data_IF_494772145016
#
_entry.id   IF_494772145016
#
_cell.length_a   1.000
_cell.length_b   1.000
_cell.length_c   1.000
_cell.angle_alpha   90.00
_cell.angle_beta   90.00
_cell.angle_gamma   90.00
#
_symmetry.space_group_name_H-M   'P 1'
#
loop_
_entity.id
_entity.type
_entity.pdbx_description
1 polymer ?
#
# COMPACT_ATOMS: atom_id res chain seq x y z
N UNK A 1 -4.08 -1.57 1.87
CA UNK A 1 -2.67 -2.59 0.90
C UNK A 1 -2.76 -2.22 -0.58
N UNK A 2 -1.53 -1.18 -0.73
CA UNK A 2 -1.41 -0.59 -1.87
C UNK A 2 -0.65 -1.97 -3.17
N UNK A 3 -0.45 -2.88 -2.20
CA UNK A 3 0.46 -3.91 -3.26
C UNK A 3 -0.55 -4.30 -4.36
N UNK A 4 -1.86 -5.00 -3.71
CA UNK A 4 -2.49 -5.54 -4.73
C UNK A 4 -3.21 -4.60 -6.11
N UNK A 5 -3.17 -3.20 -5.23
CA UNK A 5 -3.56 -2.15 -6.71
C UNK A 5 -2.57 -1.91 -7.56
N UNK A 6 -1.20 -2.14 -7.69
CA UNK A 6 -0.40 -2.00 -8.42
C UNK A 6 -0.13 -3.21 -9.04
N UNK A 7 -0.37 -4.24 -8.47
CA UNK A 7 -0.24 -5.71 -9.40
C UNK A 7 -1.40 -5.73 -10.08
N UNK A 8 -2.18 -5.05 -10.03
CA UNK A 8 -3.87 -5.22 -11.14
C UNK A 8 -3.46 -4.33 -11.93
N UNK A 9 -3.41 -2.96 -11.69
CA UNK A 9 -2.62 -2.12 -12.73
C UNK A 9 -2.04 -2.58 -13.50
N UNK A 10 -0.87 -3.22 -13.84
CA UNK A 10 -0.15 -4.20 -14.83
C UNK A 10 -0.95 -4.96 -15.91
N UNK A 11 -2.14 -5.17 -15.34
CA UNK A 11 -3.37 -6.04 -16.38
C UNK A 11 -2.97 -5.83 -17.61
N UNK A 12 -3.57 -4.51 -17.69
CA UNK A 12 -3.47 -3.71 -19.15
C UNK A 12 -2.20 -3.72 -19.45
N UNK A 13 -1.53 -4.68 -20.95
CA UNK A 13 -0.53 -3.97 -21.52
C UNK A 13 -0.36 -2.11 -21.54
N UNK A 14 1.29 -1.72 -21.37
CA UNK A 14 1.57 -0.59 -21.57
C UNK A 14 1.05 0.90 -20.17
N UNK A 15 0.02 0.08 -19.09
CA UNK A 15 -0.31 0.87 -18.09
C UNK A 15 0.94 1.30 -16.97
N UNK A 16 1.19 1.99 -16.48
CA UNK A 16 2.35 2.78 -15.44
C UNK A 16 1.72 3.15 -14.48
N UNK A 17 0.97 2.48 -13.42
CA UNK A 17 0.71 2.81 -12.17
C UNK A 17 2.12 3.71 -11.67
N UNK A 18 1.66 4.75 -10.71
CA UNK A 18 2.95 5.76 -10.18
C UNK A 18 2.46 5.49 -8.61
N UNK A 19 3.35 5.28 -7.92
CA UNK A 19 3.33 4.98 -6.06
C UNK A 19 3.49 6.30 -6.06
N UNK A 20 2.93 7.64 -5.44
CA UNK A 20 3.60 7.91 -4.62
C UNK A 20 2.94 8.34 -2.84
N UNK A 21 3.81 8.29 -2.06
CA UNK A 21 4.58 8.66 -0.82
C UNK A 21 4.54 9.94 -0.24
N UNK A 22 3.13 10.00 0.37
CA UNK A 22 3.76 11.32 1.37
C UNK A 22 4.58 10.48 2.87
N UNK A 23 5.28 11.29 3.31
CA UNK A 23 6.57 10.66 4.00
C UNK A 23 6.17 10.74 5.56
N UNK A 24 5.14 11.64 5.61
CA UNK A 24 5.05 12.69 7.05
C UNK A 24 3.68 12.85 7.14
N UNK A 25 2.70 13.27 8.09
CA UNK A 25 1.42 13.50 8.51
C UNK A 25 1.65 15.23 7.87
N UNK A 26 2.53 15.68 7.64
CA UNK A 26 2.35 17.34 7.39
C UNK A 26 2.09 17.96 5.94
N UNK A 27 1.37 18.44 5.79
CA UNK A 27 1.00 19.15 4.43
C UNK A 27 1.80 19.86 3.90
N UNK A 28 1.79 20.59 3.08
CA UNK A 28 2.41 21.36 1.88
C UNK A 28 2.33 22.88 3.00
N UNK A 29 1.40 23.06 3.36
CA UNK A 29 1.61 24.49 4.32
C UNK A 29 2.01 24.40 5.25
N UNK A 30 2.17 22.71 6.08
CA UNK A 30 2.40 23.09 7.34
C UNK A 30 4.62 22.68 7.24
N UNK A 31 4.72 22.20 5.99
CA UNK A 31 6.42 22.14 5.86
C UNK A 31 6.86 23.31 4.86
N UNK A 32 5.65 24.18 4.23
CA UNK A 32 6.16 25.37 3.91
C UNK A 32 6.35 26.46 5.11
N UNK A 33 5.68 26.14 6.28
CA UNK A 33 5.96 27.22 7.49
C UNK A 33 7.40 26.65 8.37
N UNK A 34 7.62 25.05 8.69
CA UNK A 34 8.59 24.01 8.93
C UNK A 34 9.83 24.95 8.29
N UNK A 35 9.97 24.91 7.27
CA UNK A 35 11.05 25.17 6.09
C UNK A 35 11.56 26.90 6.01
N UNK A 36 10.52 28.06 7.19
CA UNK A 36 11.26 29.07 6.97
C UNK A 36 12.71 29.21 7.76
N UNK A 37 12.80 30.35 7.24
CA UNK A 37 14.02 30.80 7.47
C UNK A 37 14.12 30.93 9.56
N UNK A 38 14.61 30.30 10.07
CA UNK A 38 14.65 30.53 11.79
C UNK A 38 15.87 30.42 12.22
N UNK A 39 16.56 31.25 12.83
CA UNK A 39 17.55 31.59 13.35
C UNK A 39 19.17 30.39 12.27
N UNK A 40 19.90 29.50 13.43
CA UNK A 40 20.44 28.96 12.62
C UNK A 40 20.20 27.54 12.03
N UNK A 41 18.80 26.99 11.98
CA UNK A 41 18.48 26.03 11.64
C UNK A 41 18.86 25.10 10.11
N UNK A 42 19.27 23.75 10.29
CA UNK A 42 19.13 23.61 9.00
C UNK A 42 17.93 22.29 8.54
N UNK A 43 18.17 22.24 7.20
CA UNK A 43 17.20 21.34 6.63
C UNK A 43 17.07 19.98 7.30
N UNK A 44 18.29 19.07 7.82
CA UNK A 44 18.05 17.98 8.49
C UNK A 44 17.86 18.50 9.80
N UNK A 45 17.89 19.34 10.85
CA UNK A 45 17.50 19.63 11.92
C UNK A 45 15.76 19.48 11.86
N UNK A 46 15.42 20.25 10.64
CA UNK A 46 14.06 20.18 11.08
C UNK A 46 13.17 18.73 10.35
N UNK A 47 13.74 18.52 9.07
CA UNK A 47 13.23 17.05 8.68
C UNK A 47 13.32 15.75 9.64
N UNK A 48 14.51 16.16 10.50
CA UNK A 48 14.50 14.91 11.86
C UNK A 48 13.87 14.95 12.75
N UNK A 49 13.11 16.01 13.01
CA UNK A 49 11.82 15.91 13.99
C UNK A 49 10.83 15.16 13.56
N UNK A 50 10.50 14.72 12.14
CA UNK A 50 8.97 13.94 11.78
C UNK A 50 9.50 12.95 10.69
N UNK A 51 10.75 13.04 10.73
CA UNK A 51 11.75 11.28 10.12
C UNK A 51 13.01 11.09 10.92
N UNK A 52 13.22 9.46 11.01
CA UNK A 52 14.21 9.10 10.75
C UNK A 52 15.53 9.66 10.25
N UNK A 53 16.87 9.97 10.58
CA UNK A 53 18.03 10.43 10.57
C UNK A 53 17.95 10.14 8.97
N UNK A 54 18.20 9.04 8.24
CA UNK A 54 18.69 8.09 7.43
C UNK A 54 17.79 8.40 5.97
N UNK A 55 16.78 8.61 6.46
CA UNK A 55 15.33 9.05 5.92
C UNK A 55 15.00 10.13 5.45
N UNK A 56 15.87 11.23 5.98
CA UNK A 56 15.12 12.51 5.97
C UNK A 56 16.62 13.10 5.25
N UNK A 57 17.83 12.57 5.24
CA UNK A 57 19.31 12.10 4.66
C UNK A 57 19.09 12.20 3.20
N UNK A 58 18.46 11.15 3.23
CA UNK A 58 17.89 10.63 2.13
C UNK A 58 16.87 11.59 1.20
N UNK A 59 16.12 11.29 1.60
CA UNK A 59 14.86 12.71 0.89
C UNK A 59 15.63 13.88 0.80
N UNK A 60 15.97 14.60 1.72
CA UNK A 60 16.73 16.29 1.06
C UNK A 60 17.98 15.52 -0.05
N UNK A 61 19.07 14.42 -0.13
CA UNK A 61 19.44 14.32 -1.44
C UNK A 61 18.61 14.36 -2.36
N UNK A 62 17.31 13.34 -2.60
CA UNK A 62 16.32 13.36 -3.32
C UNK A 62 15.95 14.40 -3.71
N UNK A 63 15.95 15.70 -3.00
CA UNK A 63 15.44 16.95 -3.40
C UNK A 63 16.53 18.03 -4.22
N UNK A 64 17.90 17.35 -3.81
CA UNK A 64 19.08 18.03 -4.36
C UNK A 64 19.15 19.18 -3.86
N UNK A 65 18.88 19.07 -2.45
CA UNK A 65 18.94 19.61 -1.34
C UNK A 65 20.27 19.22 0.12
N UNK A 66 21.09 19.93 0.13
CA UNK A 66 22.00 19.13 0.94
C UNK A 66 21.59 19.53 2.59
N UNK A 67 21.68 18.12 3.16
CA UNK A 67 20.97 18.24 4.88
C UNK A 67 21.72 19.91 5.75
N UNK A 68 22.57 19.98 5.11
CA UNK A 68 23.09 20.91 6.61
C UNK A 68 23.42 22.22 5.91
N UNK A 69 22.11 22.34 4.88
CA UNK A 69 21.54 24.21 4.90
C UNK A 69 21.00 24.64 5.64
N UNK A 70 21.42 25.74 5.74
CA UNK A 70 20.50 26.50 6.55
C UNK A 70 19.27 26.70 6.35
N UNK A 71 18.84 27.15 7.14
CA UNK A 71 17.20 27.06 6.60
C UNK A 71 16.73 28.65 5.78
N UNK A 72 18.08 29.77 6.42
CA UNK A 72 17.95 31.37 6.05
C UNK A 72 18.58 31.06 4.27
N UNK A 73 19.39 30.08 3.68
CA UNK A 73 19.58 29.75 2.46
C UNK A 73 18.92 28.93 1.52
N UNK A 74 17.98 28.34 2.24
CA UNK A 74 17.13 27.40 1.18
C UNK A 74 16.63 28.24 0.81
N UNK A 75 16.49 28.37 -0.81
CA UNK A 75 15.91 28.78 -2.09
C UNK A 75 14.73 28.34 -2.09
N UNK A 76 13.75 29.63 -2.58
CA UNK A 76 12.36 28.85 -2.46
C UNK A 76 12.28 27.56 -4.08
N UNK A 77 12.93 27.52 -4.72
CA UNK A 77 12.65 26.36 -5.45
C UNK A 77 13.13 24.87 -5.12
N UNK A 78 14.50 25.54 -4.26
CA UNK A 78 14.71 23.89 -3.73
C UNK A 78 14.04 23.61 -2.15
N UNK A 79 13.29 24.73 -1.66
CA UNK A 79 12.15 24.39 -0.45
C UNK A 79 11.11 23.96 -1.21
N UNK A 80 10.36 24.43 -2.53
CA UNK A 80 8.82 24.09 -3.01
C UNK A 80 9.80 22.20 -3.64
N UNK A 81 10.72 22.01 -4.43
CA UNK A 81 11.45 20.66 -4.93
C UNK A 81 11.20 19.95 -3.42
N UNK A 82 11.81 20.03 -2.21
CA UNK A 82 12.09 19.41 -1.00
C UNK A 82 10.48 19.16 -0.31
N UNK A 83 9.58 19.67 -0.64
CA UNK A 83 7.92 19.72 -0.31
C UNK A 83 7.40 18.56 -1.25
N UNK A 84 7.97 18.78 -2.64
CA UNK A 84 7.30 17.86 -3.44
C UNK A 84 7.83 16.55 -3.37
N UNK A 85 8.77 16.52 -2.88
CA UNK A 85 9.64 15.06 -2.29
C UNK A 85 9.29 14.76 -0.80
N UNK A 86 8.65 15.16 -0.02
CA UNK A 86 8.29 14.93 1.00
C UNK A 86 6.72 14.30 1.09
N UNK A 87 5.55 15.36 0.69
CA UNK A 87 4.27 15.12 0.21
C UNK A 87 3.93 14.50 -0.74
N UNK A 88 4.66 14.24 -2.01
CA UNK A 88 4.32 13.69 -3.21
C UNK A 88 5.31 13.03 -3.90
N UNK A 89 6.53 12.09 -3.03
CA UNK A 89 7.23 11.88 -3.52
C UNK A 89 6.91 10.73 -4.13
N UNK A 90 7.69 10.41 -5.51
CA UNK A 90 7.63 9.39 -6.34
C UNK A 90 8.11 7.96 -5.35
N UNK A 91 7.52 7.21 -5.45
CA UNK A 91 8.48 5.83 -5.13
C UNK A 91 8.57 5.01 -6.06
N UNK A 92 9.48 4.35 -6.75
CA UNK A 92 9.90 3.43 -8.12
C UNK A 92 9.59 2.04 -7.50
N UNK A 93 8.35 1.48 -8.24
CA UNK A 93 8.34 0.51 -8.33
C UNK A 93 8.40 -0.62 -9.85
N UNK A 94 9.24 -1.76 -9.43
CA UNK A 94 9.81 -2.81 -10.57
C UNK A 94 9.03 -3.69 -10.78
N UNK A 95 8.45 -4.24 -9.83
CA UNK A 95 7.17 -5.48 -10.12
C UNK A 95 7.44 -6.09 -8.28
N UNK A 96 6.85 -7.17 -8.79
CA UNK A 96 6.28 -8.21 -7.50
C UNK A 96 7.13 -9.47 -7.27
N UNK A 97 7.52 -9.92 -6.45
CA UNK A 97 8.42 -10.86 -5.99
C UNK A 97 7.35 -12.63 -6.50
N UNK A 98 6.30 -12.37 -6.76
CA UNK A 98 5.43 -13.14 -7.26
C UNK A 98 4.68 -14.22 -6.49
N UNK A 99 4.53 -15.17 -6.87
CA UNK A 99 3.53 -16.09 -5.93
C UNK A 99 4.40 -16.94 -4.87
N UNK A 100 6.05 -17.33 -5.31
CA UNK A 100 6.63 -18.00 -4.10
C UNK A 100 7.05 -17.23 -3.55
N UNK A 101 6.93 -15.80 -2.93
CA UNK A 101 6.49 -15.20 -2.08
C UNK A 101 5.51 -14.47 -1.42
N UNK A 102 4.53 -14.73 -1.85
CA UNK A 102 3.08 -13.92 -1.81
C UNK A 102 2.87 -14.76 -0.91
N UNK A 103 2.12 -14.09 0.55
CA UNK A 103 1.18 -14.15 1.58
C UNK A 103 0.33 -14.94 1.30
N UNK A 104 -0.71 -14.62 0.33
CA UNK A 104 -2.29 -14.89 -0.48
C UNK A 104 -1.84 -15.25 -1.86
N UNK A 105 -3.26 -15.48 -2.09
CA UNK A 105 -3.55 -15.29 -4.21
C UNK A 105 -4.29 -14.24 -3.96
N UNK A 106 -3.78 -13.80 -5.15
CA UNK A 106 -5.55 -12.43 -5.52
C UNK A 106 -5.92 -13.11 -6.71
N UNK A 107 -7.37 -13.72 -6.72
CA UNK A 107 -8.04 -13.86 -7.52
C UNK A 107 -8.88 -15.59 -6.99
N UNK A 108 -9.22 -16.49 -7.92
CA UNK A 108 -9.72 -17.36 -7.39
C UNK A 108 -11.22 -17.47 -8.26
N UNK A 109 -11.63 -18.63 -7.49
CA UNK A 109 -13.52 -18.76 -8.39
C UNK A 109 -14.37 -17.66 -7.80
N UNK A 110 -15.20 -17.52 -8.91
CA UNK A 110 -15.85 -16.02 -8.67
C UNK A 110 -16.93 -16.12 -7.87
N UNK A 111 -17.01 -15.58 -6.83
CA UNK A 111 -17.79 -15.91 -5.80
C UNK A 111 -19.35 -15.57 -7.00
N UNK A 112 -19.70 -14.82 -7.60
CA UNK A 112 -20.74 -15.36 -8.40
C UNK A 112 -21.38 -16.42 -8.33
N UNK A 113 -20.16 -17.35 -8.98
CA UNK A 113 -20.62 -18.66 -9.51
C UNK A 113 -20.73 -19.14 -7.78
N UNK A 114 -21.19 -19.20 -6.99
CA UNK A 114 -21.33 -19.38 -5.69
C UNK A 114 -22.53 -19.47 -4.88
N UNK A 115 -23.07 -19.89 -4.38
CA UNK A 115 -24.59 -19.94 -3.12
C UNK A 115 -23.61 -19.03 -2.08
N UNK A 116 -23.83 -17.79 -1.56
CA UNK A 116 -23.43 -17.24 -0.46
C UNK A 116 -23.59 -17.40 0.74
N UNK A 117 -24.99 -18.66 1.10
CA UNK A 117 -25.36 -19.19 2.13
C UNK A 117 -25.05 -20.71 2.19
N UNK A 118 -24.92 -21.53 1.20
CA UNK A 118 -24.25 -22.68 1.60
C UNK A 118 -22.65 -23.03 1.15
N UNK A 119 -22.52 -22.26 0.08
CA UNK A 119 -21.12 -22.21 -0.82
C UNK A 119 -20.82 -23.44 -1.85
N UNK A 120 -22.66 -23.75 -2.09
CA UNK A 120 -22.21 -24.59 -2.96
C UNK A 120 -21.93 -23.82 -4.30
N UNK A 121 -21.45 -24.68 -5.20
CA UNK A 121 -21.23 -24.48 -6.51
C UNK A 121 -22.47 -24.14 -7.30
N UNK A 122 -22.59 -22.99 -8.13
CA UNK A 122 -24.25 -22.94 -8.80
C UNK A 122 -24.20 -23.55 -10.15
N UNK A 123 -22.84 -23.89 -10.64
CA UNK A 123 -22.65 -24.64 -11.71
C UNK A 123 -22.98 -26.63 -11.19
N UNK A 124 -22.44 -27.28 -10.35
CA UNK A 124 -22.44 -28.20 -9.81
C UNK A 124 -23.46 -28.66 -8.92
N UNK A 125 -24.13 -29.68 -8.69
CA UNK A 125 -24.87 -30.30 -7.45
C UNK A 125 -24.07 -30.78 -6.73
N UNK A 126 -23.95 -30.68 -5.53
CA UNK A 126 -23.17 -31.46 -4.58
C UNK A 126 -21.93 -30.95 -4.16
N UNK A 127 -21.02 -29.75 -5.30
CA UNK A 127 -19.71 -29.15 -4.77
C UNK A 127 -19.79 -28.38 -3.85
N UNK A 128 -18.97 -28.29 -3.02
CA UNK A 128 -18.85 -26.71 -1.83
C UNK A 128 -17.29 -26.16 -2.01
N UNK A 129 -17.41 -25.00 -1.94
CA UNK A 129 -16.07 -24.56 -1.88
C UNK A 129 -15.84 -23.39 -1.36
N UNK A 130 -14.53 -23.55 -0.21
CA UNK A 130 -14.25 -22.71 1.04
C UNK A 130 -12.97 -22.14 1.21
N UNK A 131 -12.77 -21.03 1.87
CA UNK A 131 -11.55 -20.64 1.64
C UNK A 131 -10.54 -20.22 1.11
N UNK A 132 -9.41 -19.91 0.71
CA UNK A 132 -8.51 -19.13 -0.43
C UNK A 132 -8.62 -19.38 -1.92
N UNK A 133 -9.33 -20.64 -2.00
CA UNK A 133 -9.96 -20.78 -3.34
C UNK A 133 -10.92 -19.87 -4.14
N UNK A 134 -11.57 -19.57 -3.50
CA UNK A 134 -13.04 -18.69 -3.62
C UNK A 134 -12.00 -17.32 -3.91
N UNK A 135 -12.60 -16.60 -4.60
CA UNK A 135 -11.87 -15.16 -4.86
C UNK A 135 -12.20 -14.04 -4.10
N UNK A 136 -11.64 -14.19 -3.09
CA UNK A 136 -11.61 -13.29 -1.47
C UNK A 136 -10.66 -13.52 -1.14
N UNK A 137 -9.97 -12.02 -0.68
CA UNK A 137 -8.57 -12.12 0.23
C UNK A 137 -9.00 -10.92 0.79
N UNK A 138 -8.45 -10.97 2.11
CA UNK A 138 -8.22 -10.07 2.99
C UNK A 138 -6.80 -8.96 3.31
N UNK A 139 -6.51 -7.70 4.34
CA UNK A 139 -5.29 -7.87 4.74
C UNK A 139 -4.67 -8.42 5.82
N UNK A 140 -3.47 -8.13 5.72
CA UNK A 140 -2.78 -9.03 6.90
C UNK A 140 -3.32 -8.45 8.10
N UNK A 141 -3.41 -9.74 8.92
CA UNK A 141 -3.97 -9.63 10.59
C UNK A 141 -5.12 -10.64 10.98
N UNK A 142 -4.73 -11.91 10.64
CA UNK A 142 -6.08 -12.85 9.97
C UNK A 142 -7.17 -12.65 9.82
N UNK A 143 -7.64 -12.16 8.73
CA UNK A 143 -8.49 -11.90 7.72
C UNK A 143 -8.80 -13.21 6.92
N UNK A 144 -7.92 -13.61 6.31
CA UNK A 144 -7.79 -14.72 5.67
C UNK A 144 -8.24 -16.07 6.46
N UNK A 145 -7.99 -16.25 7.33
CA UNK A 145 -7.80 -16.91 8.77
C UNK A 145 -9.25 -17.06 9.34
N UNK A 146 -10.07 -15.98 9.34
CA UNK A 146 -11.36 -15.61 9.65
C UNK A 146 -12.15 -16.05 8.43
N UNK A 147 -11.98 -15.70 7.08
CA UNK A 147 -12.56 -16.07 5.87
C UNK A 147 -12.33 -17.87 5.88
N UNK A 148 -11.04 -18.21 6.26
CA UNK A 148 -11.38 -20.01 5.97
C UNK A 148 -12.22 -20.48 6.91
N UNK A 149 -12.05 -20.12 8.01
CA UNK A 149 -13.17 -20.59 9.15
C UNK A 149 -14.87 -20.30 8.86
N UNK A 150 -14.93 -19.26 8.50
CA UNK A 150 -16.16 -18.97 8.58
C UNK A 150 -16.99 -19.48 7.32
N UNK A 151 -16.31 -19.42 5.87
CA UNK A 151 -16.46 -20.65 4.78
C UNK A 151 -16.62 -21.94 5.14
N UNK A 152 -15.60 -22.45 5.53
CA UNK A 152 -15.23 -23.69 5.96
C UNK A 152 -16.37 -24.49 6.37
N UNK A 153 -17.09 -23.85 7.79
CA UNK A 153 -18.15 -24.41 8.20
C UNK A 153 -19.22 -23.91 7.62
N UNK A 154 -19.53 -22.74 6.84
CA UNK A 154 -21.09 -22.78 6.38
C UNK A 154 -20.85 -23.88 4.84
N UNK A 155 -19.60 -24.39 4.18
CA UNK A 155 -19.40 -25.23 3.37
C UNK A 155 -19.82 -26.38 3.78
N UNK A 156 -19.39 -26.65 5.45
CA UNK A 156 -19.75 -28.03 5.83
C UNK A 156 -21.29 -28.12 5.88
N UNK A 157 -21.74 -27.00 6.63
CA UNK A 157 -23.30 -26.97 7.07
C UNK A 157 -23.94 -27.30 5.46
N UNK A 158 -23.56 -26.77 4.60
CA UNK A 158 -24.44 -26.91 3.50
C UNK A 158 -24.42 -27.76 2.68
N UNK A 159 -23.05 -28.38 2.62
CA UNK A 159 -22.86 -30.10 2.56
C UNK A 159 -23.94 -31.32 3.48
N UNK A 160 -23.79 -30.86 4.81
CA UNK A 160 -24.59 -31.96 5.30
C UNK A 160 -25.92 -31.85 5.14
N UNK A 161 -26.91 -30.29 4.84
CA UNK A 161 -27.97 -30.02 4.89
C UNK A 161 -28.18 -30.91 3.45
N UNK A 162 -27.65 -30.36 2.45
CA UNK A 162 -27.83 -30.78 0.96
C UNK A 162 -27.64 -32.31 0.60
N UNK A 163 -27.57 -33.03 1.40
CA UNK A 163 -27.53 -35.32 1.40
C UNK A 163 -28.92 -35.29 1.95
#
# INVERSE_FOLDING_TARGET
DVSHVLVRARKPPGSSARLQVRWTALDDRQWEQALQPEGTRTVAGVLRRELPERLADALAAQAGVPPTRPLAQLRRGERQRLIDTLVRGELPWSGDEGYKKAEVTGGGISLAEIDPRTLRSRHHRGLYLCGEVLDAFGPIGGFNFQWAWATGQAAGLGAAAGR
#
